data_IF_265354247285
#
_entry.id   IF_265354247285
#
_cell.length_a   1.000
_cell.length_b   1.000
_cell.length_c   1.000
_cell.angle_alpha   90.00
_cell.angle_beta   90.00
_cell.angle_gamma   90.00
#
_symmetry.space_group_name_H-M   'P 1'
#
loop_
_entity.id
_entity.type
_entity.pdbx_description
1 polymer ?
#
# COMPACT_ATOMS: atom_id res chain seq x y z
N UNK A 1 8.43 16.70 12.96
CA UNK A 1 8.38 16.36 10.88
C UNK A 1 8.95 14.42 11.20
N UNK A 2 7.13 13.69 10.31
CA UNK A 2 7.24 12.39 10.39
C UNK A 2 8.29 12.07 9.22
N UNK A 3 9.05 10.98 9.47
CA UNK A 3 9.00 10.13 8.38
C UNK A 3 8.52 9.06 8.65
N UNK A 4 7.72 7.99 7.29
CA UNK A 4 6.99 7.17 7.11
C UNK A 4 8.19 6.13 6.13
N UNK A 5 8.74 5.27 7.24
CA UNK A 5 10.00 4.16 6.78
C UNK A 5 9.07 3.08 5.85
N UNK A 6 9.32 2.86 4.71
CA UNK A 6 8.89 1.51 3.84
C UNK A 6 8.55 0.22 4.32
N UNK A 7 7.52 -0.18 4.10
CA UNK A 7 7.11 -1.36 4.38
C UNK A 7 8.47 -2.13 4.88
N UNK A 8 8.17 -3.24 5.49
CA UNK A 8 9.21 -3.74 5.67
C UNK A 8 8.32 -5.92 5.53
N UNK A 9 9.27 -6.56 4.55
CA UNK A 9 8.10 -8.04 5.20
C UNK A 9 9.60 -8.51 5.51
N UNK A 10 9.00 -10.09 6.41
CA UNK A 10 10.25 -10.65 6.76
C UNK A 10 10.70 -10.54 8.31
N UNK A 11 11.32 -11.34 8.58
CA UNK A 11 11.22 -12.07 10.44
C UNK A 11 12.00 -11.40 11.38
N UNK A 12 13.00 -10.20 10.68
CA UNK A 12 13.53 -9.36 11.66
C UNK A 12 14.08 -8.50 10.57
N UNK A 13 13.86 -6.84 11.20
CA UNK A 13 14.39 -5.76 10.82
C UNK A 13 15.56 -4.77 11.81
N UNK A 14 16.67 -5.09 11.52
CA UNK A 14 17.64 -3.99 11.93
C UNK A 14 17.11 -2.20 12.01
N UNK A 15 17.13 -1.49 12.38
CA UNK A 15 17.18 0.02 11.96
C UNK A 15 18.18 -0.11 13.11
N UNK A 16 19.56 0.24 12.47
CA UNK A 16 20.52 0.59 13.12
C UNK A 16 20.96 2.33 12.92
N UNK A 17 20.32 2.43 14.47
CA UNK A 17 20.65 3.93 14.56
C UNK A 17 22.13 3.79 16.16
N UNK A 18 22.23 4.42 15.58
CA UNK A 18 24.08 4.59 16.68
C UNK A 18 23.87 3.70 17.89
N UNK A 19 22.90 3.42 18.77
CA UNK A 19 23.13 2.79 19.94
C UNK A 19 22.23 1.87 20.54
N UNK A 20 20.91 1.85 19.55
CA UNK A 20 19.72 0.81 19.69
C UNK A 20 19.55 0.06 18.91
N UNK A 21 19.09 -1.11 18.83
CA UNK A 21 18.20 -1.82 17.81
C UNK A 21 16.71 -1.39 17.91
N UNK A 22 15.58 -1.32 17.00
CA UNK A 22 14.66 -1.31 17.00
C UNK A 22 13.95 -2.61 17.13
N UNK A 23 13.52 -3.35 17.90
CA UNK A 23 12.93 -4.88 17.92
C UNK A 23 11.71 -4.84 17.89
N UNK A 24 10.89 -5.59 16.76
CA UNK A 24 9.50 -5.81 16.81
C UNK A 24 9.50 -7.49 16.90
N UNK A 25 8.19 -7.98 17.19
CA UNK A 25 8.28 -9.59 17.28
C UNK A 25 7.24 -9.23 15.74
N UNK A 26 8.07 -9.51 14.51
CA UNK A 26 7.24 -9.79 12.98
C UNK A 26 7.04 -11.00 12.81
N UNK A 27 6.63 -12.31 13.63
CA UNK A 27 6.75 -13.27 13.50
C UNK A 27 5.83 -13.69 12.54
N UNK A 28 5.34 -14.01 11.70
CA UNK A 28 5.10 -14.02 10.55
C UNK A 28 5.04 -13.08 9.34
N UNK A 29 5.15 -13.86 7.97
CA UNK A 29 4.53 -13.21 6.80
C UNK A 29 3.73 -12.01 6.40
N UNK A 30 4.40 -10.63 7.13
CA UNK A 30 3.03 -9.92 7.20
C UNK A 30 3.37 -8.76 6.57
N UNK A 31 2.74 -7.11 6.61
CA UNK A 31 3.55 -6.22 6.15
C UNK A 31 3.04 -5.22 6.76
N UNK A 32 4.22 -4.14 7.33
CA UNK A 32 4.13 -3.18 8.52
C UNK A 32 3.84 -1.91 8.08
N UNK A 33 3.05 -1.01 8.26
CA UNK A 33 4.41 0.17 8.54
C UNK A 33 4.69 0.86 9.53
N UNK A 34 6.09 1.70 9.86
CA UNK A 34 6.54 2.23 10.94
C UNK A 34 6.58 3.63 11.08
N UNK A 35 6.31 4.05 11.59
CA UNK A 35 6.23 5.64 11.99
C UNK A 35 7.23 6.35 13.16
N UNK A 36 7.83 6.80 13.11
CA UNK A 36 9.06 7.49 13.61
C UNK A 36 9.23 8.84 14.19
N UNK A 37 9.05 8.87 15.21
CA UNK A 37 8.86 10.31 15.96
C UNK A 37 10.53 10.70 16.54
N UNK A 38 11.45 11.58 15.76
CA UNK A 38 12.74 11.27 15.78
C UNK A 38 12.65 12.95 16.82
N UNK A 39 11.48 13.73 17.40
CA UNK A 39 11.46 14.38 18.33
C UNK A 39 11.76 13.79 19.73
N UNK A 40 10.62 13.01 19.98
CA UNK A 40 10.66 11.79 20.79
C UNK A 40 11.16 10.63 21.14
N UNK A 41 11.51 10.43 20.37
CA UNK A 41 12.68 9.56 19.62
C UNK A 41 11.90 7.78 20.22
N UNK A 42 10.23 7.89 19.73
CA UNK A 42 9.74 6.53 19.65
C UNK A 42 9.22 6.53 18.02
N UNK A 43 8.36 5.31 18.12
CA UNK A 43 8.86 4.37 17.07
C UNK A 43 6.75 3.40 17.71
N UNK A 44 6.66 3.26 15.78
CA UNK A 44 5.02 2.81 16.36
C UNK A 44 4.79 1.97 14.98
N UNK A 45 5.02 0.46 14.83
CA UNK A 45 5.26 -0.51 13.66
C UNK A 45 3.19 -0.75 14.02
N UNK A 46 2.48 -0.72 12.78
CA UNK A 46 1.04 -0.53 12.75
C UNK A 46 1.14 -1.78 11.10
N UNK A 47 0.65 -2.72 11.80
CA UNK A 47 0.12 -4.08 10.74
C UNK A 47 -0.59 -3.54 9.52
N UNK A 48 -0.44 -3.81 8.07
CA UNK A 48 -1.47 -3.90 7.11
C UNK A 48 -2.46 -4.72 7.01
N UNK A 49 -3.17 -4.50 7.45
CA UNK A 49 -4.40 -6.11 7.10
C UNK A 49 -5.31 -5.97 5.83
N UNK A 50 -4.94 -4.73 5.27
CA UNK A 50 -6.04 -4.83 3.86
C UNK A 50 -5.65 -4.11 3.23
N UNK A 51 -5.60 -3.55 2.04
CA UNK A 51 -5.50 -2.94 0.90
C UNK A 51 -6.76 -3.26 0.01
N UNK A 52 -7.00 -1.89 -0.46
CA UNK A 52 -8.23 -1.78 -1.35
C UNK A 52 -7.13 -1.21 -3.09
N UNK A 53 -7.87 -1.77 -3.99
CA UNK A 53 -7.67 -0.86 -5.04
C UNK A 53 -9.09 0.31 -4.80
N UNK A 54 -9.09 1.25 -5.03
CA UNK A 54 -9.72 2.45 -4.59
C UNK A 54 -9.70 3.57 -5.64
N UNK A 55 -11.13 3.31 -6.33
CA UNK A 55 -11.44 3.77 -7.95
C UNK A 55 -12.51 4.56 -8.37
N UNK A 56 -12.65 4.90 -9.39
CA UNK A 56 -13.90 5.55 -10.00
C UNK A 56 -14.77 3.98 -10.54
N UNK A 57 -14.20 3.23 -11.11
CA UNK A 57 -14.49 2.06 -11.63
C UNK A 57 -15.57 1.16 -10.76
N UNK A 58 -14.92 1.07 -9.29
CA UNK A 58 -15.71 0.53 -8.19
C UNK A 58 -16.38 1.22 -7.28
N UNK A 59 -17.00 2.54 -7.59
CA UNK A 59 -17.81 3.89 -6.98
C UNK A 59 -17.31 4.21 -5.53
N UNK A 60 -15.61 3.83 -5.98
CA UNK A 60 -14.86 4.54 -4.63
C UNK A 60 -15.26 3.88 -3.23
N UNK A 61 -15.24 2.83 -3.53
CA UNK A 61 -16.07 1.77 -2.04
C UNK A 61 -14.83 0.99 -1.49
N UNK A 62 -14.44 1.49 -0.18
CA UNK A 62 -13.67 0.78 0.32
C UNK A 62 -13.45 -0.99 0.99
N UNK A 63 -15.35 -1.56 0.69
CA UNK A 63 -15.75 -2.86 0.76
C UNK A 63 -15.30 -3.61 -0.77
N UNK A 64 -14.96 -3.08 -1.80
CA UNK A 64 -14.62 -3.86 -3.38
C UNK A 64 -13.26 -3.88 -3.55
N UNK A 65 -12.95 -4.58 -4.18
CA UNK A 65 -11.76 -4.88 -4.84
C UNK A 65 -10.32 -4.82 -3.79
N UNK A 66 -10.83 -5.61 -2.62
CA UNK A 66 -10.04 -6.08 -1.69
C UNK A 66 -8.57 -6.67 -2.47
N UNK A 67 -8.02 -6.56 -2.00
CA UNK A 67 -6.57 -7.14 -2.50
C UNK A 67 -5.80 -8.67 -1.27
N UNK A 68 -5.59 -9.24 -2.00
CA UNK A 68 -5.38 -10.63 -1.23
C UNK A 68 -3.88 -10.58 -0.92
N UNK A 69 -3.13 -11.27 0.28
CA UNK A 69 -1.99 -11.00 0.34
C UNK A 69 -1.43 -12.31 0.28
N UNK A 70 0.00 -13.13 -0.47
CA UNK A 70 0.30 -14.40 -0.34
C UNK A 70 1.77 -13.78 0.12
N UNK A 71 1.19 -14.80 1.81
CA UNK A 71 2.48 -14.77 2.41
C UNK A 71 3.65 -15.69 2.00
N UNK A 72 3.85 -16.12 0.75
CA UNK A 72 4.98 -16.80 0.68
C UNK A 72 5.83 -15.70 -0.46
N UNK A 73 5.22 -15.16 -1.30
CA UNK A 73 5.60 -14.15 -1.75
C UNK A 73 5.70 -12.68 -1.52
N UNK A 74 4.96 -12.76 -0.09
CA UNK A 74 5.11 -11.31 0.14
C UNK A 74 3.99 -9.85 -0.64
N UNK A 75 3.32 -10.28 -1.74
CA UNK A 75 2.48 -9.83 -2.76
C UNK A 75 1.53 -9.54 -2.53
N UNK A 76 0.44 -8.21 -2.85
CA UNK A 76 -0.68 -8.06 -2.85
C UNK A 76 -1.16 -8.31 -3.71
N UNK A 77 -2.47 -9.23 -3.97
CA UNK A 77 -2.96 -8.81 -5.61
C UNK A 77 -5.07 -9.13 -5.70
N UNK A 78 -5.18 -8.53 -6.66
CA UNK A 78 -6.84 -8.32 -6.73
C UNK A 78 -6.81 -8.67 -7.96
N UNK A 79 -7.98 -9.08 -8.59
CA UNK A 79 -8.68 -9.09 -10.44
C UNK A 79 -9.40 -7.99 -10.23
N UNK A 80 -9.65 -6.70 -10.85
CA UNK A 80 -10.73 -5.61 -10.77
C UNK A 80 -11.33 -5.84 -12.28
N UNK A 81 -12.33 -5.87 -12.49
CA UNK A 81 -13.06 -5.19 -13.68
C UNK A 81 -13.46 -3.69 -13.73
N UNK A 82 -12.25 -2.92 -14.73
CA UNK A 82 -11.95 -1.74 -14.86
C UNK A 82 -13.09 -1.34 -16.05
N UNK A 83 -14.02 -0.76 -15.74
CA UNK A 83 -15.62 -0.89 -16.66
C UNK A 83 -15.48 0.69 -17.08
N UNK A 84 -14.82 1.87 -16.19
CA UNK A 84 -14.53 3.29 -16.15
C UNK A 84 -13.51 3.99 -15.99
N UNK A 85 -12.46 4.05 -16.59
CA UNK A 85 -11.23 4.96 -16.24
C UNK A 85 -11.23 5.73 -15.50
N UNK A 86 -12.00 7.16 -15.82
CA UNK A 86 -12.91 8.24 -15.10
C UNK A 86 -11.72 8.46 -14.25
N UNK A 87 -11.43 9.03 -12.98
CA UNK A 87 -10.39 9.65 -12.07
C UNK A 87 -9.33 8.67 -12.20
N UNK A 88 -9.74 7.02 -12.12
CA UNK A 88 -8.26 6.27 -12.11
C UNK A 88 -8.61 5.82 -10.73
N UNK A 89 -7.48 5.59 -9.96
CA UNK A 89 -7.53 4.46 -8.76
C UNK A 89 -5.99 4.70 -8.20
N UNK A 90 -6.50 4.13 -6.84
CA UNK A 90 -4.77 4.67 -6.06
C UNK A 90 -5.20 3.28 -5.13
N UNK A 91 -3.93 2.61 -4.38
CA UNK A 91 -3.95 1.77 -3.16
C UNK A 91 -4.21 2.44 -1.99
N UNK A 92 -5.47 2.21 -0.86
CA UNK A 92 -5.86 2.43 0.08
C UNK A 92 -5.41 1.56 1.17
N UNK A 93 -4.61 1.67 2.37
CA UNK A 93 -4.73 0.80 3.10
C UNK A 93 -5.13 0.73 4.65
N UNK A 94 -5.67 -0.02 5.19
CA UNK A 94 -5.89 -0.66 5.91
C UNK A 94 -7.23 0.34 6.59
N UNK A 95 -8.33 0.64 5.72
CA UNK A 95 -9.69 1.32 5.73
C UNK A 95 -10.60 0.92 6.30
N UNK A 96 -10.83 1.67 7.44
CA UNK A 96 -12.37 1.43 8.37
C UNK A 96 -13.74 1.87 7.06
N UNK A 97 -14.33 1.34 6.44
CA UNK A 97 -16.09 1.65 6.17
C UNK A 97 -15.93 3.10 6.44
N UNK A 98 -16.23 3.02 7.60
CA UNK A 98 -17.05 4.45 8.67
C UNK A 98 -15.92 5.64 8.23
N UNK A 99 -14.66 4.99 8.60
CA UNK A 99 -13.34 6.37 8.48
C UNK A 99 -11.97 6.11 7.69
N UNK A 100 -12.15 6.90 6.33
CA UNK A 100 -11.18 6.75 6.01
C UNK A 100 -9.91 7.86 6.22
N UNK A 101 -9.11 6.98 6.73
CA UNK A 101 -7.43 7.82 6.81
C UNK A 101 -6.77 8.12 5.52
N UNK A 102 -6.42 9.36 5.07
CA UNK A 102 -5.92 9.63 4.19
C UNK A 102 -4.58 9.84 3.87
N UNK A 103 -4.15 9.53 5.12
CA UNK A 103 -2.52 9.20 5.64
C UNK A 103 -1.99 7.52 5.10
N UNK A 104 -2.96 6.81 4.88
CA UNK A 104 -2.62 5.60 4.30
C UNK A 104 -3.14 5.54 3.09
N UNK A 105 -2.97 6.12 2.19
CA UNK A 105 -2.83 6.04 0.79
C UNK A 105 -1.91 6.12 0.17
N UNK A 106 -1.40 5.10 -0.75
CA UNK A 106 -0.31 5.31 -1.61
C UNK A 106 -0.26 6.17 -2.64
N UNK A 107 0.08 7.25 -2.60
CA UNK A 107 0.58 8.44 -3.79
C UNK A 107 1.41 7.96 -4.97
N UNK A 108 1.29 8.02 -6.04
CA UNK A 108 1.89 7.51 -7.25
C UNK A 108 1.87 8.99 -8.22
N UNK A 109 3.22 8.81 -8.60
CA UNK A 109 3.93 9.71 -9.68
C UNK A 109 4.69 8.97 -11.21
N UNK A 110 4.44 9.69 -12.17
CA UNK A 110 4.92 8.41 -13.37
C UNK A 110 6.54 9.10 -12.83
N UNK A 111 7.21 10.38 -12.22
CA UNK A 111 8.80 10.48 -12.14
C UNK A 111 9.13 9.13 -10.58
N UNK A 112 8.24 9.38 -9.49
CA UNK A 112 8.91 8.64 -7.81
C UNK A 112 8.30 7.62 -8.30
N UNK A 113 7.61 6.96 -8.99
CA UNK A 113 6.45 5.97 -8.77
C UNK A 113 5.31 6.04 -7.28
N UNK A 114 5.14 4.80 -6.68
CA UNK A 114 4.69 4.72 -5.47
C UNK A 114 5.60 5.06 -3.99
N UNK A 115 4.56 5.81 -3.16
CA UNK A 115 5.19 6.56 -1.76
C UNK A 115 4.14 6.87 -0.77
N UNK A 116 4.62 6.70 0.25
CA UNK A 116 3.81 6.69 0.82
C UNK A 116 4.15 8.65 1.77
N UNK A 117 2.97 9.25 1.80
CA UNK A 117 3.25 10.72 1.88
C UNK A 117 1.81 11.44 2.53
N UNK A 118 1.57 12.42 3.15
CA UNK A 118 1.15 13.42 3.55
C UNK A 118 0.15 14.50 1.85
N UNK A 119 1.21 13.95 0.89
CA UNK A 119 1.24 15.11 -0.35
C UNK A 119 0.07 14.73 -1.42
N UNK A 120 -0.16 15.68 -1.82
CA UNK A 120 -1.47 15.28 -3.51
C UNK A 120 -0.16 14.79 -4.39
N UNK A 121 -0.47 13.44 -4.53
CA UNK A 121 -0.05 12.70 -5.88
C UNK A 121 -1.22 12.68 -6.62
N UNK A 122 -1.05 11.69 -7.75
CA UNK A 122 -1.68 11.58 -9.30
C UNK A 122 -2.81 10.40 -8.51
N UNK A 123 -3.44 10.06 -9.37
CA UNK A 123 -4.41 8.58 -9.35
C UNK A 123 -3.43 8.07 -10.43
N UNK A 124 -3.26 6.57 -10.50
CA UNK A 124 -3.14 5.66 -11.66
C UNK A 124 -3.98 5.83 -12.74
N UNK A 125 -4.04 6.02 -13.71
CA UNK A 125 -4.45 5.55 -14.76
C UNK A 125 -4.62 4.48 -15.59
N UNK A 126 -5.29 3.73 -15.98
CA UNK A 126 -5.15 2.21 -16.87
C UNK A 126 -5.46 2.89 -18.17
N UNK A 127 -4.54 2.06 -19.28
CA UNK A 127 -4.48 2.59 -20.54
C UNK A 127 -5.66 2.91 -21.22
N UNK A 128 -6.93 1.53 -20.97
CA UNK A 128 -7.84 1.22 -21.18
C UNK A 128 -8.86 0.52 -20.42
N UNK A 129 -9.98 0.80 -20.39
CA UNK A 129 -11.17 -0.56 -19.82
C UNK A 129 -10.77 -2.02 -20.23
N UNK A 130 -11.23 -2.76 -19.25
CA UNK A 130 -11.10 -4.17 -19.01
C UNK A 130 -10.49 -4.56 -17.96
N UNK A 131 -10.91 -6.45 -17.90
CA UNK A 131 -10.44 -6.81 -16.75
C UNK A 131 -8.65 -7.32 -16.38
N UNK A 132 -8.35 -6.82 -15.22
CA UNK A 132 -6.75 -6.71 -14.83
C UNK A 132 -6.82 -7.29 -13.12
N UNK A 133 -5.21 -8.25 -13.77
CA UNK A 133 -4.58 -8.47 -12.81
C UNK A 133 -3.83 -7.45 -11.86
N UNK A 134 -4.05 -6.70 -10.26
CA UNK A 134 -3.10 -5.94 -9.94
C UNK A 134 -2.67 -6.44 -9.08
N UNK A 135 -1.08 -6.30 -9.30
CA UNK A 135 -0.17 -6.33 -8.12
C UNK A 135 0.30 -5.42 -7.57
N UNK A 136 0.98 -5.30 -6.10
CA UNK A 136 1.69 -4.60 -5.50
C UNK A 136 2.68 -5.04 -4.23
N UNK A 137 3.85 -4.85 -4.99
CA UNK A 137 4.81 -5.20 -4.05
C UNK A 137 5.05 -3.72 -2.89
N UNK A 138 4.99 -3.87 -1.90
CA UNK A 138 5.08 -2.81 -0.61
C UNK A 138 6.75 -2.54 -0.15
N UNK A 139 7.67 -3.99 -0.30
CA UNK A 139 8.93 -3.96 -0.25
C UNK A 139 9.66 -2.76 -1.05
N UNK A 140 9.39 -2.89 -2.60
CA UNK A 140 9.97 -2.63 -4.11
C UNK A 140 9.23 -0.91 -4.04
N UNK A 141 7.97 -0.39 -3.26
CA UNK A 141 6.75 0.21 -3.79
C UNK A 141 6.71 0.06 -5.24
N UNK A 142 6.02 -0.72 -6.03
CA UNK A 142 6.32 -1.03 -7.10
C UNK A 142 4.67 -1.84 -7.40
N UNK A 143 4.21 -1.81 -8.79
CA UNK A 143 2.88 -2.13 -8.85
C UNK A 143 3.27 -2.44 -10.51
N UNK A 144 2.21 -3.68 -10.56
CA UNK A 144 1.42 -3.96 -11.87
C UNK A 144 0.53 -3.92 -12.24
N UNK A 145 -0.07 -3.58 -13.33
CA UNK A 145 -1.39 -3.83 -13.82
C UNK A 145 -0.77 -5.05 -15.06
N UNK A 146 -1.63 -6.42 -15.35
CA UNK A 146 -1.58 -7.45 -16.26
C UNK A 146 -2.90 -7.43 -16.96
N UNK A 147 -3.37 -7.76 -18.45
CA UNK A 147 -4.47 -7.48 -18.47
C UNK A 147 -4.81 -8.96 -18.61
N UNK A 148 -6.46 -9.26 -18.18
CA UNK A 148 -6.83 -10.97 -18.10
C UNK A 148 -7.55 -10.91 -19.52
N UNK A 149 -7.08 -11.72 -20.79
CA UNK A 149 -7.54 -12.22 -21.96
C UNK A 149 -8.48 -13.10 -21.38
N UNK A 150 -9.79 -13.68 -21.70
CA UNK A 150 -10.77 -14.51 -21.74
C UNK A 150 -9.79 -15.76 -22.68
#
# INVERSE_FOLDING_TARGET
>A
AYEMLRSLVGSEMCIRDWHYNIWFDGSGKKSYTIEVDYVNLTWKPTEIKQINVYGTFNGWSTAKDLMIYDEETGIWSAECDITTIGDGFYFLMNTDPDQINWDWRLYYTSESGLYLSDQNGDNIKPAKEGKYRITLDLNKMEFTMTEITE
#
